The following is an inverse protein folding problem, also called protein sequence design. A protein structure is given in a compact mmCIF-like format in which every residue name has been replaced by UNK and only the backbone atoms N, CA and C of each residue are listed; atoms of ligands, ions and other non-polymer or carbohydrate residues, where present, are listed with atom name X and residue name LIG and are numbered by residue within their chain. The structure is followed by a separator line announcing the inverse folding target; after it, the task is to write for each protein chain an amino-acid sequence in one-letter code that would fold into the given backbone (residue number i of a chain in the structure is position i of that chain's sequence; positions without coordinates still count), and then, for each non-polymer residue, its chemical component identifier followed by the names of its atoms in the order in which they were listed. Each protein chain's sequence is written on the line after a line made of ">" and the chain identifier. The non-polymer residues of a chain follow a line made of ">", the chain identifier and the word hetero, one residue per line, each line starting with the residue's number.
data_IF_668091966297
#
_entry.id   IF_668091966297
#
_cell.length_a   1.000
_cell.length_b   1.000
_cell.length_c   1.000
_cell.angle_alpha   90.00
_cell.angle_beta   90.00
_cell.angle_gamma   90.00
#
_symmetry.space_group_name_H-M   'P 1'
#
loop_
_entity.id
_entity.type
_entity.pdbx_description
1 polymer ?
#
# COMPACT_ATOMS: atom_id res chain seq x y z
N UNK A 1 18.37 51.55 40.65
CA UNK A 1 18.91 50.63 41.87
C UNK A 1 18.17 49.36 41.57
N UNK A 2 19.49 48.37 41.02
CA UNK A 2 19.69 47.63 42.34
C UNK A 2 18.99 46.59 42.14
N UNK A 3 19.01 44.73 42.26
CA UNK A 3 19.78 43.74 41.96
C UNK A 3 19.47 42.79 41.76
N UNK A 4 20.61 42.43 40.69
CA UNK A 4 20.23 40.53 40.85
C UNK A 4 20.89 39.83 42.05
N UNK A 5 21.64 38.95 41.85
CA UNK A 5 21.48 37.61 41.03
C UNK A 5 20.95 36.33 42.32
N UNK A 6 21.08 35.04 41.66
CA UNK A 6 21.14 33.35 41.51
C UNK A 6 21.32 33.06 42.89
N UNK A 7 21.16 31.48 43.25
CA UNK A 7 22.20 30.59 42.97
C UNK A 7 21.80 29.83 41.59
N UNK A 8 22.80 28.50 41.14
CA UNK A 8 22.98 27.58 40.60
C UNK A 8 23.37 26.12 41.73
N UNK A 9 23.14 25.22 41.36
CA UNK A 9 23.86 24.08 41.82
C UNK A 9 23.75 22.94 40.77
N UNK A 10 24.95 22.54 40.60
CA UNK A 10 25.84 21.71 39.85
C UNK A 10 25.73 20.64 41.14
N UNK A 11 24.97 18.92 40.29
CA UNK A 11 25.89 17.82 40.93
C UNK A 11 26.27 17.06 39.95
N UNK A 12 27.85 16.90 40.08
CA UNK A 12 28.43 16.14 39.05
C UNK A 12 28.74 14.73 40.18
N UNK A 13 28.70 13.29 39.71
CA UNK A 13 28.95 12.42 40.18
C UNK A 13 30.12 11.71 39.14
N UNK A 14 30.83 11.49 39.67
CA UNK A 14 31.94 10.77 39.09
C UNK A 14 32.46 9.56 39.40
N UNK A 15 32.99 8.71 38.66
CA UNK A 15 33.84 7.32 38.56
C UNK A 15 33.15 5.70 40.06
N UNK A 16 33.05 4.72 39.62
CA UNK A 16 34.46 4.45 38.79
C UNK A 16 34.03 2.83 38.80
N UNK A 17 35.20 1.73 38.17
CA UNK A 17 35.21 0.36 38.54
C UNK A 17 35.22 -0.90 37.56
N UNK A 18 35.79 -0.49 36.47
CA UNK A 18 36.67 -1.45 35.83
C UNK A 18 36.00 -2.74 34.97
N UNK A 19 36.34 -3.54 34.50
CA UNK A 19 36.06 -4.71 33.75
C UNK A 19 36.52 -6.09 33.85
N UNK A 20 36.34 -6.98 34.33
CA UNK A 20 37.00 -8.16 34.58
C UNK A 20 37.06 -9.50 33.35
N UNK A 21 38.08 -9.43 32.77
CA UNK A 21 38.52 -10.34 32.22
C UNK A 21 38.10 -11.74 32.32
N UNK A 22 37.38 -12.77 30.85
CA UNK A 22 37.81 -13.50 31.87
C UNK A 22 37.58 -14.66 30.13
N UNK A 23 38.60 -15.07 29.85
CA UNK A 23 39.43 -16.38 29.24
C UNK A 23 38.24 -17.58 29.27
N UNK A 24 37.91 -18.40 28.48
CA UNK A 24 37.75 -19.66 28.39
C UNK A 24 37.04 -20.25 27.10
N UNK A 25 38.50 -20.38 26.05
CA UNK A 25 38.94 -21.66 26.25
C UNK A 25 37.76 -23.17 26.06
N UNK A 26 37.62 -23.78 24.76
CA UNK A 26 37.58 -24.64 23.80
C UNK A 26 36.61 -25.84 24.66
N UNK A 27 36.02 -26.42 23.71
CA UNK A 27 35.31 -28.23 23.11
C UNK A 27 35.58 -28.30 21.57
N UNK A 28 36.63 -28.11 21.26
CA UNK A 28 36.50 -29.17 20.23
C UNK A 28 35.96 -30.69 20.21
N UNK A 29 35.66 -31.22 19.33
CA UNK A 29 35.69 -32.88 18.71
C UNK A 29 34.04 -33.44 18.92
N UNK A 30 33.81 -34.77 17.81
CA UNK A 30 34.71 -34.79 16.40
C UNK A 30 33.37 -35.40 15.25
N UNK A 31 34.01 -35.17 14.24
CA UNK A 31 33.29 -35.69 13.29
C UNK A 31 32.82 -37.42 13.50
N UNK A 32 31.44 -38.21 12.99
CA UNK A 32 31.55 -39.17 12.76
C UNK A 32 31.08 -39.72 11.10
N UNK A 33 32.08 -40.66 10.71
CA UNK A 33 31.53 -40.74 9.06
C UNK A 33 31.18 -42.35 9.26
N UNK A 34 30.29 -42.72 8.33
CA UNK A 34 30.13 -43.78 8.06
C UNK A 34 28.51 -43.49 7.32
N UNK A 35 28.72 -44.13 5.66
CA UNK A 35 29.27 -45.08 4.86
C UNK A 35 27.90 -45.69 3.88
N UNK A 36 27.98 -45.18 2.87
CA UNK A 36 27.46 -46.56 1.91
C UNK A 36 25.74 -46.82 1.87
N UNK A 37 25.48 -46.32 1.03
CA UNK A 37 24.30 -47.68 0.23
C UNK A 37 23.49 -47.39 -1.27
N UNK A 38 24.84 -47.89 -2.09
CA UNK A 38 24.44 -47.50 -3.39
C UNK A 38 23.29 -48.67 -3.76
N UNK A 39 21.85 -47.80 -4.32
CA UNK A 39 21.28 -49.13 -5.41
C UNK A 39 20.86 -48.02 -6.63
N UNK A 40 21.59 -48.57 -7.61
CA UNK A 40 21.22 -48.35 -9.25
C UNK A 40 19.97 -49.15 -8.90
N UNK A 41 19.06 -48.02 -9.42
CA UNK A 41 17.53 -48.32 -10.36
C UNK A 41 17.67 -47.66 -11.58
N UNK A 42 17.70 -47.84 -12.96
CA UNK A 42 17.54 -47.42 -13.78
C UNK A 42 16.74 -45.86 -14.28
N UNK A 43 17.00 -44.73 -14.21
CA UNK A 43 16.25 -43.65 -14.92
C UNK A 43 16.36 -43.78 -16.24
N UNK A 44 15.30 -43.93 -17.38
CA UNK A 44 15.70 -43.47 -18.65
C UNK A 44 16.22 -41.88 -19.04
N UNK A 45 16.63 -42.20 -20.54
CA UNK A 45 17.11 -41.26 -20.80
C UNK A 45 15.73 -40.06 -21.36
N UNK A 46 15.66 -38.98 -20.26
CA UNK A 46 14.76 -38.35 -20.91
C UNK A 46 15.22 -37.25 -21.49
N UNK A 47 15.19 -37.47 -22.81
CA UNK A 47 15.55 -36.32 -23.86
C UNK A 47 15.81 -34.83 -23.78
N UNK A 48 17.07 -34.50 -23.99
CA UNK A 48 17.19 -33.00 -23.83
C UNK A 48 16.31 -31.56 -24.06
N UNK A 49 14.92 -32.18 -25.10
CA UNK A 49 13.88 -31.25 -25.19
C UNK A 49 13.04 -31.47 -24.43
N UNK A 50 12.33 -32.54 -23.56
CA UNK A 50 11.82 -32.93 -22.45
C UNK A 50 12.23 -31.74 -21.21
N UNK A 51 13.26 -31.60 -20.88
CA UNK A 51 14.19 -30.92 -19.78
C UNK A 51 14.19 -29.57 -20.39
N UNK A 52 13.84 -29.24 -21.49
CA UNK A 52 13.53 -28.05 -21.70
C UNK A 52 12.14 -27.46 -21.70
N UNK A 53 11.83 -28.60 -21.88
CA UNK A 53 9.90 -28.16 -21.93
C UNK A 53 9.56 -27.92 -20.27
N UNK A 54 10.34 -28.71 -19.58
CA UNK A 54 10.06 -28.86 -18.01
C UNK A 54 10.35 -27.28 -17.75
N UNK A 55 11.57 -27.47 -18.25
CA UNK A 55 12.22 -25.77 -17.42
C UNK A 55 11.74 -24.44 -18.03
N UNK A 56 11.22 -24.57 -19.14
CA UNK A 56 10.08 -23.59 -19.51
C UNK A 56 8.76 -23.34 -18.90
N UNK A 57 8.48 -24.11 -18.36
CA UNK A 57 7.04 -24.63 -17.76
C UNK A 57 6.55 -23.96 -16.54
N UNK A 58 7.94 -23.77 -16.00
CA UNK A 58 7.86 -23.80 -14.51
C UNK A 58 8.62 -22.32 -14.49
N UNK A 59 8.87 -21.66 -15.72
CA UNK A 59 9.17 -20.16 -15.67
C UNK A 59 8.17 -19.43 -15.74
N UNK A 60 6.66 -19.83 -15.94
CA UNK A 60 5.35 -19.04 -16.27
C UNK A 60 4.26 -19.07 -15.31
N UNK A 61 4.78 -20.39 -14.15
CA UNK A 61 3.89 -20.27 -12.76
C UNK A 61 4.72 -19.08 -12.13
N UNK A 62 4.03 -17.65 -12.05
CA UNK A 62 4.57 -16.69 -11.24
C UNK A 62 3.78 -16.61 -9.52
N UNK A 63 3.28 -18.07 -9.79
CA UNK A 63 2.99 -18.28 -8.51
C UNK A 63 4.49 -19.12 -7.52
N UNK A 64 5.04 -19.79 -8.36
CA UNK A 64 6.68 -19.85 -8.48
C UNK A 64 7.47 -18.94 -6.93
N UNK A 65 8.35 -19.89 -6.82
CA UNK A 65 9.31 -18.76 -5.78
C UNK A 65 9.73 -18.12 -6.44
N UNK A 66 9.61 -16.56 -5.67
CA UNK A 66 11.15 -15.74 -6.26
C UNK A 66 12.02 -15.86 -5.83
N UNK A 67 12.43 -17.10 -4.96
CA UNK A 67 13.78 -17.72 -4.54
C UNK A 67 14.65 -17.92 -5.84
N UNK A 68 14.16 -18.08 -7.03
CA UNK A 68 14.67 -18.37 -8.10
C UNK A 68 15.73 -16.89 -8.82
N UNK A 69 15.27 -16.01 -8.44
CA UNK A 69 15.51 -14.74 -9.46
C UNK A 69 17.20 -14.85 -9.52
N UNK A 70 17.66 -14.45 -9.92
CA UNK A 70 19.04 -14.04 -10.23
C UNK A 70 19.40 -12.70 -11.11
N UNK A 71 19.60 -12.03 -10.56
CA UNK A 71 20.73 -11.94 -9.25
C UNK A 71 20.08 -11.54 -7.62
N UNK A 72 19.82 -12.67 -6.85
CA UNK A 72 18.89 -12.39 -5.59
C UNK A 72 18.31 -11.25 -5.06
N UNK A 73 17.34 -11.29 -4.78
CA UNK A 73 16.67 -9.66 -4.58
C UNK A 73 16.88 -9.91 -2.75
N UNK A 74 17.24 -10.59 -2.44
CA UNK A 74 17.34 -10.81 -1.06
C UNK A 74 18.72 -9.83 -0.60
N UNK A 75 19.66 -9.55 -1.80
CA UNK A 75 20.97 -8.69 -1.60
C UNK A 75 21.06 -7.90 -2.89
N UNK A 76 20.33 -7.71 -3.93
CA UNK A 76 20.81 -7.10 -4.68
C UNK A 76 19.63 -6.01 -4.80
N UNK A 77 20.11 -4.43 -4.15
CA UNK A 77 19.11 -3.56 -4.36
C UNK A 77 18.46 -3.13 -5.56
N UNK A 78 19.03 -2.96 -6.77
CA UNK A 78 18.04 -2.68 -8.19
C UNK A 78 16.52 -3.82 -8.23
N UNK A 79 17.44 -5.08 -7.84
CA UNK A 79 15.92 -6.28 -8.01
C UNK A 79 14.93 -6.00 -7.32
N UNK A 80 15.21 -5.55 -5.80
CA UNK A 80 14.45 -4.82 -5.07
C UNK A 80 13.29 -4.11 -5.11
N UNK A 81 14.23 -2.89 -5.61
CA UNK A 81 13.39 -1.70 -5.84
C UNK A 81 12.49 -1.93 -6.76
N UNK A 82 12.94 -3.07 -7.75
CA UNK A 82 12.09 -3.67 -9.06
C UNK A 82 10.89 -4.20 -8.14
N UNK A 83 11.40 -4.96 -7.86
CA UNK A 83 10.19 -6.16 -7.47
C UNK A 83 9.46 -5.55 -6.46
N UNK A 84 9.83 -4.25 -5.67
CA UNK A 84 8.43 -3.36 -4.66
C UNK A 84 7.33 -2.49 -5.60
N UNK A 85 8.24 -2.24 -6.61
CA UNK A 85 7.45 -1.63 -7.48
C UNK A 85 6.03 -2.29 -8.04
N UNK A 86 6.61 -3.20 -8.71
CA UNK A 86 5.93 -4.37 -9.35
C UNK A 86 4.86 -4.75 -8.31
N UNK A 87 5.28 -4.65 -7.02
CA UNK A 87 4.24 -5.29 -6.13
C UNK A 87 3.38 -4.39 -5.86
N UNK A 88 3.37 -3.36 -5.88
CA UNK A 88 3.00 -2.02 -5.55
C UNK A 88 2.14 -2.20 -6.70
N UNK A 89 1.96 -1.91 -8.50
CA UNK A 89 1.46 -2.05 -9.55
C UNK A 89 0.44 -3.30 -9.46
N UNK A 90 0.92 -4.21 -9.01
CA UNK A 90 -0.23 -5.90 -8.46
C UNK A 90 -1.03 -5.64 -7.48
N UNK A 91 -1.13 -4.56 -6.59
CA UNK A 91 -1.97 -4.06 -5.63
C UNK A 91 -3.54 -4.30 -6.25
N UNK A 92 -5.10 -5.10 -5.92
CA UNK A 92 -5.91 -4.86 -6.76
C UNK A 92 -6.26 -3.46 -6.35
N UNK A 93 -6.36 -2.93 -5.06
CA UNK A 93 -6.82 -1.58 -4.86
C UNK A 93 -6.09 -0.28 -5.63
N UNK A 94 -5.12 -0.62 -6.00
CA UNK A 94 -4.09 0.14 -6.78
C UNK A 94 -4.92 0.75 -8.63
N UNK A 95 -5.07 -0.49 -8.94
CA UNK A 95 -5.80 -0.79 -10.38
C UNK A 95 -6.98 -0.51 -10.71
N UNK A 96 -7.57 0.72 -11.74
CA UNK A 96 -8.69 0.73 -12.13
C UNK A 96 -8.89 -0.60 -13.22
N UNK A 97 -9.87 -1.19 -13.31
CA UNK A 97 -10.54 -1.99 -14.58
C UNK A 97 -10.20 -3.18 -14.74
N UNK A 98 -9.18 -3.72 -13.91
CA UNK A 98 -8.06 -4.46 -13.57
C UNK A 98 -9.15 -6.03 -14.12
N UNK A 99 -7.99 -6.63 -15.46
CA UNK A 99 -8.91 -7.98 -15.79
C UNK A 99 -8.25 -9.26 -15.61
N UNK A 100 -6.65 -9.15 -14.73
CA UNK A 100 -6.31 -10.04 -14.36
C UNK A 100 -6.73 -10.25 -13.25
N UNK A 101 -6.30 -11.43 -12.30
CA UNK A 101 -6.14 -11.57 -10.84
C UNK A 101 -4.67 -10.75 -10.38
N UNK A 102 -4.92 -10.18 -9.34
CA UNK A 102 -3.25 -9.99 -8.75
C UNK A 102 -2.02 -11.41 -8.35
N UNK A 103 -0.98 -11.27 -8.82
CA UNK A 103 0.17 -12.03 -8.41
C UNK A 103 0.38 -12.50 -7.24
N UNK A 104 -0.07 -11.60 -6.38
CA UNK A 104 0.66 -11.01 -5.19
C UNK A 104 2.22 -10.98 -4.48
N UNK A 105 2.59 -10.21 -5.69
CA UNK A 105 3.79 -9.97 -5.56
C UNK A 105 4.41 -9.43 -4.31
N UNK A 106 3.86 -8.12 -4.19
CA UNK A 106 4.16 -7.62 -2.66
C UNK A 106 4.20 -8.55 -1.40
N UNK A 107 3.43 -9.62 -1.22
CA UNK A 107 3.75 -10.22 0.32
C UNK A 107 4.05 -11.14 -0.19
N UNK A 108 4.81 -11.75 -1.53
CA UNK A 108 5.97 -12.27 -1.74
C UNK A 108 7.16 -12.23 -1.68
N UNK A 109 7.05 -10.64 -1.77
CA UNK A 109 8.64 -9.94 -1.32
C UNK A 109 8.81 -9.89 -0.07
N UNK A 110 7.66 -9.23 0.58
CA UNK A 110 7.64 -9.24 1.90
C UNK A 110 7.96 -10.06 2.61
N UNK A 111 7.30 -11.43 2.27
CA UNK A 111 7.44 -12.57 3.31
C UNK A 111 9.07 -13.19 3.16
N UNK A 112 10.05 -13.19 2.28
CA UNK A 112 11.11 -12.76 1.97
C UNK A 112 12.10 -12.48 2.81
N UNK A 113 11.29 -10.96 2.69
CA UNK A 113 12.16 -10.24 3.96
C UNK A 113 12.23 -10.42 5.46
N UNK A 114 10.98 -11.20 5.78
CA UNK A 114 10.61 -11.17 7.09
C UNK A 114 11.61 -12.54 7.72
N UNK A 115 12.54 -13.07 7.03
CA UNK A 115 13.57 -13.52 7.64
C UNK A 115 14.96 -13.30 7.36
N UNK A 116 15.54 -11.83 6.92
CA UNK A 116 16.46 -11.02 6.68
C UNK A 116 16.12 -9.68 7.43
N UNK A 117 17.64 -9.32 8.42
CA UNK A 117 17.47 -8.47 9.44
C UNK A 117 17.82 -7.50 8.78
N UNK A 118 16.05 -6.25 8.70
CA UNK A 118 15.72 -5.01 7.77
C UNK A 118 15.98 -3.98 7.98
N UNK A 119 17.42 -4.20 7.87
CA UNK A 119 18.18 -3.05 7.88
C UNK A 119 18.35 -2.12 6.24
N UNK A 120 18.18 -2.51 5.31
CA UNK A 120 18.59 -2.70 3.84
C UNK A 120 17.69 -1.33 3.28
N UNK A 121 16.66 -1.25 3.51
CA UNK A 121 15.06 -0.21 2.85
C UNK A 121 14.92 0.38 4.09
N UNK A 122 14.60 1.87 4.43
CA UNK A 122 13.53 2.49 5.22
C UNK A 122 12.39 1.87 5.11
N UNK A 123 11.20 2.31 6.17
CA UNK A 123 10.13 2.18 6.06
C UNK A 123 9.03 2.52 4.96
N UNK A 124 9.97 3.79 4.02
CA UNK A 124 8.80 4.01 3.37
C UNK A 124 8.95 3.68 1.58
N UNK A 125 8.24 3.18 1.02
CA UNK A 125 8.42 2.51 -0.43
C UNK A 125 8.70 4.11 -1.03
N UNK A 126 9.18 3.85 -1.90
CA UNK A 126 9.94 4.81 -2.75
C UNK A 126 9.45 5.59 -4.44
N UNK A 127 8.17 4.79 -4.93
CA UNK A 127 7.09 5.43 -5.97
C UNK A 127 5.85 5.96 -5.15
N UNK A 128 5.19 4.70 -4.21
CA UNK A 128 4.19 6.46 -3.87
C UNK A 128 4.31 7.04 -2.95
N UNK A 129 5.91 6.87 -2.02
CA UNK A 129 5.84 7.54 -0.49
C UNK A 129 4.90 7.09 0.26
N UNK A 130 4.70 5.68 0.19
CA UNK A 130 3.72 5.25 1.43
C UNK A 130 4.48 4.45 2.38
N UNK A 131 4.23 4.32 3.85
CA UNK A 131 5.02 3.03 4.63
C UNK A 131 4.66 2.08 3.99
N UNK A 132 5.41 1.06 3.97
CA UNK A 132 5.24 -0.43 3.52
C UNK A 132 4.70 -1.34 4.32
N UNK A 133 4.32 -0.85 5.56
CA UNK A 133 3.60 -1.01 6.58
C UNK A 133 1.84 -0.50 6.55
N UNK A 134 2.02 0.00 5.67
CA UNK A 134 0.33 0.29 5.42
C UNK A 134 -0.10 -0.05 4.17
N UNK A 135 0.83 -0.20 2.99
CA UNK A 135 1.11 -1.24 1.63
C UNK A 135 0.85 -3.08 2.23
N UNK A 136 1.41 -2.99 3.25
CA UNK A 136 1.04 -4.22 4.07
C UNK A 136 -0.29 -4.36 4.33
N UNK A 137 -1.02 -3.76 4.51
CA UNK A 137 -2.53 -3.78 4.70
C UNK A 137 -3.04 -3.96 3.86
N UNK A 138 -3.09 -2.90 2.98
CA UNK A 138 -3.65 -3.02 1.20
C UNK A 138 -3.31 -4.67 1.06
N UNK A 139 -2.33 -5.21 0.82
CA UNK A 139 -2.03 -6.43 0.46
C UNK A 139 -2.99 -7.52 1.13
N UNK A 140 -3.37 -7.14 2.62
CA UNK A 140 -3.60 -7.98 3.41
C UNK A 140 -4.89 -8.33 3.14
N UNK A 141 -5.83 -6.55 2.88
CA UNK A 141 -7.06 -6.70 2.79
C UNK A 141 -8.01 -7.08 1.44
N UNK A 142 -7.08 -7.31 0.45
CA UNK A 142 -7.00 -7.68 -0.87
C UNK A 142 -7.32 -9.40 -0.96
N UNK A 143 -6.53 -10.30 -0.23
CA UNK A 143 -7.30 -11.23 0.00
C UNK A 143 -8.21 -11.53 0.95
N UNK A 144 -9.00 -10.71 2.33
CA UNK A 144 -9.38 -11.12 2.89
C UNK A 144 -10.98 -10.75 2.24
N UNK A 145 -11.13 -10.90 0.83
CA UNK A 145 -12.32 -10.49 0.11
C UNK A 145 -13.75 -11.30 0.58
N UNK A 146 -13.83 -12.24 1.85
CA UNK A 146 -14.88 -12.79 2.03
C UNK A 146 -15.48 -12.31 3.63
N UNK A 147 -14.45 -11.49 4.34
CA UNK A 147 -14.17 -11.19 5.44
C UNK A 147 -13.97 -9.61 5.78
N UNK A 148 -15.31 -8.80 5.22
CA UNK A 148 -15.28 -7.41 4.97
C UNK A 148 -14.69 -6.62 6.52
N UNK A 149 -15.21 -7.08 7.88
CA UNK A 149 -15.48 -6.81 9.02
C UNK A 149 -13.46 -6.75 9.50
N UNK A 150 -12.83 -7.70 9.43
CA UNK A 150 -11.70 -8.12 8.85
C UNK A 150 -10.80 -7.05 8.36
N UNK A 151 -10.97 -6.93 7.58
CA UNK A 151 -10.16 -6.32 6.74
C UNK A 151 -10.35 -4.96 6.62
N UNK A 152 -11.61 -4.29 7.17
CA UNK A 152 -11.22 -2.83 7.41
C UNK A 152 -10.43 -2.62 9.07
N UNK A 153 -10.73 -3.21 10.00
CA UNK A 153 -9.89 -3.06 11.17
C UNK A 153 -8.45 -3.20 11.32
N UNK A 154 -7.85 -4.05 9.84
CA UNK A 154 -6.56 -3.59 9.63
C UNK A 154 -6.09 -1.97 9.62
N UNK A 155 -7.01 -1.66 8.47
CA UNK A 155 -7.01 -0.05 8.15
C UNK A 155 -6.92 0.85 9.96
N UNK A 156 -8.29 0.31 10.66
CA UNK A 156 -8.05 1.12 11.99
C UNK A 156 -6.96 0.77 13.16
N UNK A 157 -6.31 -0.31 12.80
CA UNK A 157 -5.41 -0.95 13.78
C UNK A 157 -3.96 -0.36 13.24
N UNK A 158 -3.85 -0.16 11.96
CA UNK A 158 -2.26 0.66 11.45
C UNK A 158 -2.22 1.87 12.49
N UNK A 159 -0.56 1.53 12.99
CA UNK A 159 -0.22 2.02 14.30
C UNK A 159 0.30 3.45 13.80
N UNK A 160 0.48 3.77 12.17
CA UNK A 160 0.98 4.71 11.28
C UNK A 160 2.17 4.91 11.82
N UNK A 161 3.39 5.74 10.88
CA UNK A 161 4.81 5.76 10.82
C UNK A 161 5.06 6.74 11.45
N UNK A 162 6.29 7.68 11.88
CA UNK A 162 6.83 8.97 11.44
C UNK A 162 7.31 9.08 10.53
N UNK A 163 6.91 10.50 10.25
CA UNK A 163 7.16 11.51 8.87
C UNK A 163 7.16 12.63 9.33
N UNK A 164 7.19 13.99 8.29
CA UNK A 164 6.87 14.85 8.16
C UNK A 164 5.48 15.04 8.32
N UNK A 165 5.03 16.36 8.59
CA UNK A 165 3.68 16.72 8.64
C UNK A 165 2.46 16.58 7.23
N UNK A 166 3.12 16.58 5.89
CA UNK A 166 2.35 16.24 4.78
C UNK A 166 2.87 14.75 4.63
N UNK A 167 3.74 14.35 5.10
CA UNK A 167 3.38 12.89 5.02
C UNK A 167 2.53 12.30 5.54
N UNK A 168 2.33 12.42 6.86
CA UNK A 168 1.50 12.26 7.75
C UNK A 168 -0.12 12.29 7.31
N UNK A 169 -0.39 13.79 6.60
CA UNK A 169 -1.44 13.92 5.54
C UNK A 169 -1.89 12.94 4.63
N UNK A 170 -0.58 12.92 3.68
CA UNK A 170 -0.62 11.59 2.95
C UNK A 170 -1.40 10.58 3.07
N UNK A 171 -0.58 9.89 4.10
CA UNK A 171 -0.65 8.26 4.69
C UNK A 171 -2.05 8.21 5.30
N UNK A 172 -2.36 9.56 5.95
CA UNK A 172 -3.86 9.46 6.81
C UNK A 172 -5.14 9.26 5.47
N UNK A 173 -4.94 10.38 4.61
CA UNK A 173 -5.49 10.49 3.09
C UNK A 173 -5.44 8.89 2.63
N UNK A 174 -4.56 7.94 2.31
CA UNK A 174 -4.63 6.90 1.92
C UNK A 174 -5.37 5.84 2.60
N UNK A 175 -5.07 5.60 3.97
CA UNK A 175 -5.51 5.06 5.34
C UNK A 175 -7.48 4.96 5.39
N UNK A 176 -7.63 6.53 4.94
CA UNK A 176 -9.28 6.28 4.81
C UNK A 176 -9.91 6.17 3.53
N UNK A 177 -9.02 6.44 2.57
CA UNK A 177 -9.25 6.21 1.05
C UNK A 177 -9.69 4.26 0.93
N UNK A 178 -8.59 3.82 1.88
CA UNK A 178 -8.36 2.33 1.69
C UNK A 178 -10.06 1.92 2.45
N UNK A 179 -9.99 2.61 3.65
CA UNK A 179 -11.41 2.35 4.19
C UNK A 179 -12.76 2.27 3.16
N UNK A 180 -12.48 3.33 2.59
CA UNK A 180 -13.69 3.90 1.28
C UNK A 180 -13.72 2.70 0.11
N UNK A 181 -12.37 2.00 -0.12
CA UNK A 181 -12.52 1.49 -1.23
C UNK A 181 -13.08 -0.08 -0.73
N UNK A 182 -12.24 -0.69 0.14
CA UNK A 182 -13.04 -1.74 0.93
C UNK A 182 -14.58 -1.38 1.04
N UNK A 183 -15.06 -0.91 1.75
CA UNK A 183 -16.46 -0.94 1.81
C UNK A 183 -17.38 -0.75 0.98
N UNK A 184 -16.67 -0.03 -0.17
CA UNK A 184 -17.47 0.05 -1.97
C UNK A 184 -17.14 -0.97 -2.88
N UNK A 185 -16.15 -1.93 -2.65
CA UNK A 185 -15.72 -2.83 -3.36
C UNK A 185 -17.27 -3.95 -2.39
N UNK A 186 -17.28 -3.99 -1.40
CA UNK A 186 -18.13 -4.29 -0.75
C UNK A 186 -19.89 -4.37 -0.91
N UNK A 187 -19.95 -3.06 -1.28
CA UNK A 187 -21.70 -2.53 -1.58
C UNK A 187 -21.89 -3.30 -3.30
N UNK A 188 -20.38 -3.15 -4.39
CA UNK A 188 -20.79 -3.60 -5.31
C UNK A 188 -21.02 -4.95 -5.61
N UNK A 189 -20.39 -5.64 -5.06
CA UNK A 189 -20.24 -7.22 -4.60
C UNK A 189 -21.76 -7.70 -3.89
N UNK A 190 -22.19 -7.09 -3.31
CA UNK A 190 -23.93 -7.55 -2.59
C UNK A 190 -24.63 -7.04 -3.99
N UNK A 191 -24.33 -5.90 -4.02
CA UNK A 191 -25.61 -5.41 -5.43
C UNK A 191 -25.28 -6.57 -6.49
N UNK A 192 -24.31 -7.07 -7.07
CA UNK A 192 -23.83 -8.30 -8.07
C UNK A 192 -24.43 -9.51 -7.67
N UNK A 193 -24.47 -9.97 -6.49
CA UNK A 193 -24.63 -10.89 -5.78
C UNK A 193 -26.45 -11.36 -5.75
N UNK A 194 -27.22 -9.87 -5.57
CA UNK A 194 -28.46 -9.65 -5.65
C UNK A 194 -29.21 -8.93 -6.24
N UNK A 195 -29.23 -8.95 -7.45
CA UNK A 195 -29.79 -8.08 -8.48
C UNK A 195 -31.10 -7.49 -8.05
N UNK A 196 -32.19 -7.56 -7.68
CA UNK A 196 -33.52 -7.96 -7.32
C UNK A 196 -33.73 -7.24 -5.84
N UNK A 197 -33.06 -6.89 -5.42
CA UNK A 197 -33.20 -6.09 -4.33
C UNK A 197 -32.77 -4.32 -4.49
N UNK A 198 -33.48 -4.09 -5.61
CA UNK A 198 -33.40 -2.65 -6.19
C UNK A 198 -34.06 -2.07 -4.73
N UNK A 199 -33.65 -0.87 -4.27
CA UNK A 199 -34.85 -0.07 -3.80
C UNK A 199 -35.96 -0.30 -2.35
N UNK A 200 -35.78 -0.80 -1.60
CA UNK A 200 -36.45 -1.03 -0.69
C UNK A 200 -35.82 -1.51 0.76
N UNK A 201 -34.18 -1.73 1.19
CA UNK A 201 -33.87 -1.84 2.26
C UNK A 201 -33.11 -0.46 2.89
N UNK A 202 -33.85 0.46 2.93
CA UNK A 202 -33.57 1.80 3.53
C UNK A 202 -33.86 1.67 5.17
N UNK A 203 -33.67 0.77 5.65
CA UNK A 203 -33.83 0.46 7.02
C UNK A 203 -33.09 0.05 8.31
N UNK A 204 -32.02 -1.25 7.96
CA UNK A 204 -31.29 -1.60 9.10
C UNK A 204 -29.64 -1.65 7.80
N UNK A 205 -28.95 -1.35 8.23
CA UNK A 205 -27.63 -0.84 8.07
C UNK A 205 -26.82 0.29 9.65
N UNK A 206 -27.28 0.09 10.77
CA UNK A 206 -26.37 0.81 11.26
C UNK A 206 -25.01 0.34 11.35
N UNK A 207 -23.71 1.11 10.99
CA UNK A 207 -22.52 1.17 11.47
C UNK A 207 -21.40 1.58 11.16
N UNK A 208 -21.94 2.14 9.42
CA UNK A 208 -20.57 2.07 8.70
C UNK A 208 -20.52 3.92 8.24
N UNK A 209 -20.01 4.83 9.43
CA UNK A 209 -19.87 6.01 9.26
C UNK A 209 -19.17 6.64 7.87
N UNK A 210 -19.30 6.33 6.88
CA UNK A 210 -18.86 6.78 5.20
C UNK A 210 -18.42 8.36 5.84
N UNK A 211 -19.32 8.93 5.84
CA UNK A 211 -19.65 10.84 6.26
C UNK A 211 -18.35 11.02 7.38
N UNK A 212 -17.73 9.98 8.50
CA UNK A 212 -16.93 10.49 9.06
C UNK A 212 -15.62 10.58 8.35
N UNK A 213 -15.47 9.05 7.66
CA UNK A 213 -14.11 9.02 7.32
C UNK A 213 -13.97 9.58 5.75
N UNK A 214 -14.76 9.52 5.20
CA UNK A 214 -14.95 10.98 3.96
C UNK A 214 -14.65 12.04 4.39
N UNK A 215 -15.04 13.02 5.44
CA UNK A 215 -14.54 14.10 6.49
C UNK A 215 -13.58 13.89 6.68
N UNK A 216 -12.94 12.96 7.36
CA UNK A 216 -11.04 13.04 7.86
C UNK A 216 -10.64 13.19 6.34
N UNK A 217 -10.91 12.07 5.57
CA UNK A 217 -10.26 12.06 3.96
C UNK A 217 -10.04 13.19 3.52
N UNK A 218 -11.13 14.04 3.57
CA UNK A 218 -11.33 15.57 3.20
C UNK A 218 -10.52 16.37 3.57
N UNK A 219 -10.06 16.71 4.90
CA UNK A 219 -9.25 17.66 5.70
C UNK A 219 -8.24 17.28 5.69
N UNK A 220 -7.58 16.13 5.83
CA UNK A 220 -6.46 15.65 5.65
C UNK A 220 -5.82 15.93 3.83
N UNK A 221 -6.80 15.63 2.65
CA UNK A 221 -6.45 16.70 1.34
C UNK A 221 -6.46 18.33 1.43
N UNK A 222 -7.21 18.60 2.16
CA UNK A 222 -7.25 20.11 2.71
C UNK A 222 -5.75 20.49 3.02
N UNK A 223 -5.36 19.86 4.33
CA UNK A 223 -4.27 20.14 4.78
C UNK A 223 -3.01 20.11 3.66
N UNK A 224 -2.88 19.32 2.84
CA UNK A 224 -2.28 19.06 1.78
C UNK A 224 -2.51 20.37 0.66
N UNK A 225 -3.17 20.77 0.59
CA UNK A 225 -3.81 22.27 -0.31
C UNK A 225 -3.53 23.41 0.16
N UNK A 226 -3.86 23.29 1.38
CA UNK A 226 -3.25 24.73 2.05
C UNK A 226 -2.07 24.94 1.92
N UNK A 227 -1.29 23.51 2.41
CA UNK A 227 0.34 23.90 2.66
C UNK A 227 0.70 24.45 1.06
N UNK A 228 0.50 23.76 0.06
CA UNK A 228 0.72 24.05 -1.51
C UNK A 228 0.49 25.49 -1.34
N UNK A 229 -0.73 25.94 -1.14
CA UNK A 229 -1.08 27.54 -1.51
C UNK A 229 -0.16 28.86 -0.47
N UNK A 230 0.60 27.57 0.68
CA UNK A 230 1.37 29.13 1.36
C UNK A 230 2.65 28.75 0.91
N UNK A 231 3.23 27.44 1.26
CA UNK A 231 4.57 26.92 1.05
C UNK A 231 5.11 27.19 -0.60
N UNK A 232 4.76 27.23 -1.59
CA UNK A 232 4.70 27.04 -3.16
C UNK A 232 5.12 25.52 -3.39
N UNK A 233 5.59 25.00 -2.59
CA UNK A 233 5.70 23.64 -2.71
C UNK A 233 5.44 22.33 -1.34
N UNK A 234 5.83 20.91 -2.08
CA UNK A 234 5.43 20.36 -0.81
C UNK A 234 6.66 18.98 -1.09
N UNK A 235 7.56 19.47 0.20
CA UNK A 235 8.57 18.38 0.64
C UNK A 235 8.35 17.15 0.82
N UNK A 236 8.35 15.99 0.32
CA UNK A 236 9.32 15.79 -1.05
C UNK A 236 8.83 15.41 -2.42
N UNK A 237 9.68 15.21 -3.36
CA UNK A 237 9.06 14.64 -4.80
C UNK A 237 8.64 13.64 -4.98
N UNK A 238 8.09 12.79 -3.98
CA UNK A 238 7.02 11.78 -4.07
C UNK A 238 5.80 11.75 -3.62
N UNK A 239 5.53 12.79 -2.70
CA UNK A 239 3.79 12.97 -2.79
C UNK A 239 3.16 13.49 -3.82
N UNK A 240 3.32 13.89 -4.46
CA UNK A 240 2.70 13.82 -6.12
C UNK A 240 1.86 12.94 -6.83
N UNK A 241 2.66 11.30 -7.12
CA UNK A 241 2.21 10.27 -7.36
C UNK A 241 1.29 9.76 -6.43
N UNK A 242 1.64 9.56 -5.01
CA UNK A 242 0.60 9.40 -4.10
C UNK A 242 -0.62 10.05 -4.10
N UNK A 243 -0.79 11.01 -4.74
CA UNK A 243 -2.36 11.38 -4.48
C UNK A 243 -3.40 11.43 -5.58
N UNK A 244 -2.94 10.38 -6.71
CA UNK A 244 -4.14 10.13 -7.32
C UNK A 244 -5.29 9.08 -6.99
N UNK A 245 -4.81 8.17 -6.22
CA UNK A 245 -5.50 7.29 -5.18
C UNK A 245 -6.65 7.79 -4.39
N UNK A 246 -6.17 8.10 -3.21
CA UNK A 246 -7.06 9.49 -2.53
C UNK A 246 -8.17 9.89 -2.73
N UNK A 247 -8.01 10.70 -4.15
CA UNK A 247 -8.26 11.74 -4.83
C UNK A 247 -10.12 10.85 -5.26
N UNK A 248 -9.19 9.63 -6.46
CA UNK A 248 -10.15 9.40 -7.34
C UNK A 248 -11.15 8.58 -6.02
N UNK A 249 -10.56 7.85 -4.94
CA UNK A 249 -11.65 7.01 -3.78
C UNK A 249 -13.03 8.53 -3.24
N UNK A 250 -12.08 9.68 -2.56
CA UNK A 250 -12.87 10.81 -2.41
C UNK A 250 -13.87 11.10 -3.44
N UNK A 251 -13.68 11.41 -4.48
CA UNK A 251 -14.51 11.62 -5.66
C UNK A 251 -15.72 10.33 -5.81
N UNK A 252 -15.31 9.30 -5.61
CA UNK A 252 -16.69 8.63 -5.86
C UNK A 252 -17.80 8.12 -5.07
N UNK A 253 -17.23 9.33 -3.94
CA UNK A 253 -18.12 9.15 -2.76
C UNK A 253 -19.28 10.12 -3.79
N UNK A 254 -19.97 10.23 -4.14
CA UNK A 254 -20.91 11.07 -4.70
C UNK A 254 -22.12 11.50 -3.96
N UNK A 255 -23.10 10.70 -3.26
CA UNK A 255 -24.67 11.17 -3.00
C UNK A 255 -23.92 12.19 -1.41
N UNK A 256 -23.00 11.85 -0.45
CA UNK A 256 -21.70 12.96 0.32
C UNK A 256 -20.96 13.90 -0.20
N UNK A 257 -20.67 13.46 -1.09
CA UNK A 257 -20.09 14.90 -1.76
C UNK A 257 -21.30 16.35 -2.25
N UNK A 258 -22.50 15.41 -2.70
CA UNK A 258 -23.41 16.62 -3.03
C UNK A 258 -24.04 16.89 -1.96
N UNK A 259 -24.23 16.16 -1.07
CA UNK A 259 -24.81 16.72 0.51
C UNK A 259 -23.68 17.98 1.05
N UNK A 260 -22.24 17.50 0.68
CA UNK A 260 -21.35 18.73 1.31
C UNK A 260 -20.87 19.43 0.34
N UNK A 261 -21.31 20.84 -0.17
CA UNK A 261 -20.62 21.41 -0.94
C UNK A 261 -19.07 21.67 -0.50
N UNK A 262 -19.19 21.90 0.37
CA UNK A 262 -17.58 22.42 0.85
C UNK A 262 -16.82 21.20 0.96
N UNK A 263 -16.87 20.04 0.70
CA UNK A 263 -15.83 18.59 0.33
C UNK A 263 -15.98 19.19 -1.22
N UNK A 264 -17.17 18.72 -1.92
CA UNK A 264 -16.65 19.04 -3.57
C UNK A 264 -15.66 19.98 -4.12
N UNK A 265 -15.72 21.31 -3.08
CA UNK A 265 -14.74 22.48 -3.88
C UNK A 265 -13.60 22.27 -3.17
N UNK A 266 -13.51 21.42 -1.88
CA UNK A 266 -11.86 21.33 -1.35
C UNK A 266 -11.34 20.08 -2.50
N UNK A 267 -11.68 19.13 -2.86
CA UNK A 267 -11.41 18.72 -4.20
C UNK A 267 -11.58 18.89 -5.27
N UNK A 268 -12.05 20.12 -6.12
CA UNK A 268 -11.81 20.74 -6.82
C UNK A 268 -10.61 21.41 -7.05
N UNK A 269 -10.51 21.88 -5.89
CA UNK A 269 -9.32 23.02 -5.48
C UNK A 269 -8.08 22.15 -5.50
N UNK A 270 -8.31 21.03 -4.59
CA UNK A 270 -7.14 20.41 -4.53
C UNK A 270 -6.20 19.81 -6.22
N UNK A 271 -7.70 19.17 -6.90
CA UNK A 271 -7.26 18.89 -8.61
C UNK A 271 -6.54 20.35 -8.89
N UNK A 272 -7.29 21.40 -8.88
CA UNK A 272 -6.31 22.36 -9.90
C UNK A 272 -5.03 22.67 -8.52
N UNK A 273 -5.03 22.27 -7.63
CA UNK A 273 -3.46 22.35 -7.15
C UNK A 273 -2.68 21.22 -6.95
N UNK A 274 -3.17 20.61 -7.65
CA UNK A 274 -1.96 19.22 -7.97
C UNK A 274 -2.12 18.62 -9.31
N UNK A 275 -2.80 18.81 -9.90
CA UNK A 275 -3.02 17.89 -11.06
C UNK A 275 -3.18 19.40 -12.54
N UNK A 276 -3.09 20.39 -12.68
CA UNK A 276 -3.31 21.34 -13.51
C UNK A 276 -2.39 22.39 -13.70
N UNK A 277 -1.09 21.57 -13.58
CA UNK A 277 0.65 21.94 -13.36
C UNK A 277 0.95 21.15 -14.41
N UNK A 278 1.58 21.72 -15.25
CA UNK A 278 2.08 20.60 -16.77
C UNK A 278 3.45 19.76 -16.21
N UNK A 279 3.76 20.05 -14.73
CA UNK A 279 4.77 18.72 -14.59
C UNK A 279 4.19 18.14 -13.87
N UNK A 280 3.25 18.17 -13.41
CA UNK A 280 2.42 17.55 -11.99
C UNK A 280 0.74 16.69 -12.74
N UNK A 281 0.85 16.52 -14.23
CA UNK A 281 -0.06 15.48 -15.00
C UNK A 281 -0.33 14.28 -14.62
N UNK A 282 -0.21 13.72 -13.31
CA UNK A 282 -0.17 12.28 -12.67
C UNK A 282 -1.88 11.64 -12.82
N UNK A 283 -2.68 12.15 -13.27
CA UNK A 283 -4.36 11.97 -12.90
C UNK A 283 -4.23 11.72 -14.44
N UNK A 284 -4.35 10.68 -15.46
CA UNK A 284 -4.60 10.19 -16.46
C UNK A 284 -6.48 10.86 -17.04
N UNK A 285 -6.75 11.60 -18.06
CA UNK A 285 -7.75 12.66 -18.70
C UNK A 285 -9.03 10.87 -18.41
N UNK A 286 -8.35 10.05 -18.49
CA UNK A 286 -9.16 8.40 -18.81
C UNK A 286 -10.02 8.75 -16.76
N UNK A 287 -9.11 8.77 -16.18
CA UNK A 287 -9.81 7.92 -14.70
C UNK A 287 -10.55 10.12 -14.94
N UNK A 288 -10.32 11.01 -15.04
CA UNK A 288 -11.15 12.24 -14.57
C UNK A 288 -12.71 11.92 -15.52
N UNK A 289 -12.91 11.39 -16.64
CA UNK A 289 -13.89 11.00 -17.35
C UNK A 289 -14.96 10.06 -16.49
N UNK A 290 -14.07 9.01 -15.97
CA UNK A 290 -14.51 7.84 -14.82
C UNK A 290 -15.32 8.66 -13.68
N UNK A 291 -14.15 9.47 -13.44
CA UNK A 291 -15.37 9.93 -12.23
C UNK A 291 -16.08 11.19 -12.44
N UNK A 292 -16.42 11.71 -13.88
CA UNK A 292 -17.57 12.54 -14.16
C UNK A 292 -18.75 11.81 -14.62
N UNK A 293 -18.40 10.64 -15.40
CA UNK A 293 -19.91 9.55 -15.30
C UNK A 293 -20.10 9.00 -14.21
N UNK A 294 -19.30 8.62 -12.65
CA UNK A 294 -19.95 8.60 -11.37
C UNK A 294 -20.70 9.83 -11.29
N UNK A 295 -20.05 10.40 -11.27
CA UNK A 295 -20.48 12.31 -10.86
C UNK A 295 -22.23 12.49 -11.69
N UNK A 296 -22.18 11.96 -12.61
CA UNK A 296 -23.48 11.88 -13.60
C UNK A 296 -24.78 11.03 -13.04
N UNK A 297 -24.14 9.75 -12.83
CA UNK A 297 -24.36 8.59 -12.36
C UNK A 297 -25.17 8.89 -10.68
N UNK A 298 -25.13 9.97 -10.34
CA UNK A 298 -25.55 10.15 -8.88
C UNK A 298 -25.72 9.16 -7.98
N UNK A 299 -24.73 7.54 -8.11
CA UNK A 299 -25.20 6.72 -7.07
C UNK A 299 -24.13 6.66 -6.47
N UNK A 300 -24.17 6.09 -4.91
CA UNK A 300 -23.24 5.22 -4.26
C UNK A 300 -22.74 4.05 -4.71
N UNK A 301 -23.19 3.10 -5.80
CA UNK A 301 -22.87 1.98 -6.29
C UNK A 301 -22.41 2.12 -7.78
N UNK A 302 -21.66 3.30 -8.13
CA UNK A 302 -20.96 3.20 -9.75
C UNK A 302 -20.00 2.93 -9.60
N UNK A 303 -19.30 1.73 -10.27
CA UNK A 303 -18.72 0.52 -10.35
C UNK A 303 -18.02 0.73 -11.29
N UNK A 304 -16.73 1.76 -10.95
CA UNK A 304 -15.68 2.55 -11.48
C UNK A 304 -14.58 1.20 -12.35
N UNK A 305 -14.62 0.37 -11.83
CA UNK A 305 -13.63 -1.21 -12.67
C UNK A 305 -14.71 -1.34 -13.68
N UNK A 306 -15.83 -1.61 -13.62
CA UNK A 306 -16.66 -2.32 -14.43
C UNK A 306 -16.34 -0.94 -15.70
N UNK A 307 -16.78 0.64 -15.56
CA UNK A 307 -16.75 1.27 -16.40
C UNK A 307 -15.58 1.28 -17.14
N UNK A 308 -14.63 1.11 -16.37
CA UNK A 308 -13.09 1.17 -17.05
C UNK A 308 -12.91 0.22 -18.22
N UNK A 309 -13.28 -1.17 -17.39
CA UNK A 309 -13.08 -2.79 -18.50
C UNK A 309 -14.31 -2.87 -19.99
N UNK A 310 -15.07 -1.97 -19.58
CA UNK A 310 -15.90 -1.08 -20.94
C UNK A 310 -15.36 -0.34 -21.42
N UNK A 311 -14.50 0.57 -21.37
CA UNK A 311 -13.69 1.16 -22.31
C UNK A 311 -12.33 0.26 -22.88
N UNK A 312 -12.32 -0.83 -22.29
CA UNK A 312 -11.14 -1.79 -22.65
C UNK A 312 -9.88 -1.01 -22.15
N UNK A 313 -10.31 0.38 -20.63
CA UNK A 313 -8.73 -0.26 -19.81
C UNK A 313 -8.66 -0.20 -18.83
N UNK A 314 -7.21 -0.18 -18.16
CA UNK A 314 -6.47 -0.45 -17.34
C UNK A 314 -5.66 0.44 -16.48
N UNK A 315 -6.26 1.26 -15.78
CA UNK A 315 -5.47 2.49 -14.84
C UNK A 315 -4.74 2.03 -13.87
N UNK A 316 -3.73 2.90 -13.47
CA UNK A 316 -2.80 2.58 -12.44
C UNK A 316 -2.99 4.28 -11.32
N UNK A 317 -3.78 4.18 -10.15
CA UNK A 317 -4.01 5.25 -9.74
C UNK A 317 -2.74 5.25 -8.30
N UNK A 318 -1.75 4.94 -8.13
CA UNK A 318 -0.83 4.79 -7.17
C UNK A 318 0.49 5.65 -7.24
#
# INVERSE_FOLDING_TARGET
>A
MLSQPAPSTTTEIHDDATPTDRVGQLALTPLETSAVAVRRAGADSISDEEQIAFEESDMHDLKGSLAGLQPDPRVHLPSQHVLEVLGVMDMPSFLIGRLHPSLGIWKSVRSLRSGSSDQFLGEIEVVTGMPRSLLDVFAEVADQRDKNQQAEDLFWSWRGCVGTFDQCHLWDSWRYAGILDSRRRLRCRYIAASPTMSSSSSGEDHGVNNEAVLCRLIASLDALVRKMDTAGELEPMFLNKGLVFPYTLASLEVPLLRANPLWKSTLTRFRSSFFYNDDIAIVDETVLELLEKAWEADTEFFDIDQAAREKGVELGIF
#
